data_IF_882348102791
#
_entry.id   IF_882348102791
#
_cell.length_a   1.000
_cell.length_b   1.000
_cell.length_c   1.000
_cell.angle_alpha   90.00
_cell.angle_beta   90.00
_cell.angle_gamma   90.00
#
_symmetry.space_group_name_H-M   'P 1'
#
loop_
_entity.id
_entity.type
_entity.pdbx_description
1 polymer ?
#
# COMPACT_ATOMS: atom_id res chain seq x y z
N UNK A 1 7.41 14.17 17.40
CA UNK A 1 6.94 15.75 16.88
C UNK A 1 7.78 15.67 15.71
N UNK A 2 7.21 14.64 14.16
CA UNK A 2 8.06 15.23 13.26
C UNK A 2 7.26 16.17 12.35
N UNK A 3 7.45 17.58 12.65
CA UNK A 3 7.01 18.49 11.35
C UNK A 3 8.02 19.02 10.50
N UNK A 4 7.83 19.26 9.53
CA UNK A 4 8.65 20.09 8.55
C UNK A 4 9.32 19.74 6.97
N UNK A 5 8.87 20.00 5.93
CA UNK A 5 9.53 19.91 4.59
C UNK A 5 9.67 18.52 3.92
N UNK A 6 9.28 18.55 2.88
CA UNK A 6 9.17 19.71 1.60
C UNK A 6 8.40 19.97 0.56
N UNK A 7 8.90 21.17 0.39
CA UNK A 7 7.62 21.77 -0.64
C UNK A 7 8.92 21.78 -1.90
N UNK A 8 8.12 21.67 -3.26
CA UNK A 8 8.34 21.43 -4.43
C UNK A 8 7.63 21.20 -5.94
N UNK A 9 7.06 22.05 -5.88
CA UNK A 9 6.33 21.95 -7.16
C UNK A 9 7.31 22.64 -8.13
N UNK A 10 6.98 22.58 -9.01
CA UNK A 10 7.35 23.45 -10.58
C UNK A 10 6.32 22.37 -11.61
N UNK A 11 5.81 23.94 -12.21
CA UNK A 11 5.24 23.88 -13.45
C UNK A 11 5.97 23.88 -14.64
N UNK A 12 5.52 23.70 -16.03
CA UNK A 12 5.45 24.47 -17.08
C UNK A 12 6.32 24.54 -18.01
N UNK A 13 6.48 24.22 -19.40
CA UNK A 13 5.48 24.01 -19.82
C UNK A 13 5.85 23.54 -21.75
N UNK A 14 4.88 23.03 -22.83
CA UNK A 14 5.04 23.10 -23.98
C UNK A 14 5.50 22.44 -25.06
N UNK A 15 5.47 21.50 -25.83
CA UNK A 15 4.61 21.07 -26.89
C UNK A 15 4.88 20.82 -28.21
N UNK A 16 4.26 19.65 -28.72
CA UNK A 16 4.35 19.00 -30.46
C UNK A 16 4.81 17.99 -30.83
N UNK A 17 3.67 17.06 -30.76
CA UNK A 17 3.13 16.28 -32.07
C UNK A 17 3.65 14.97 -32.26
N UNK A 18 2.47 13.92 -32.16
CA UNK A 18 2.28 13.01 -33.03
C UNK A 18 3.06 11.75 -33.56
N UNK A 19 3.27 10.21 -32.91
CA UNK A 19 2.87 9.00 -33.94
C UNK A 19 2.12 8.34 -32.77
N UNK A 20 0.63 7.89 -33.42
CA UNK A 20 0.07 6.84 -32.50
C UNK A 20 1.13 5.19 -32.46
N UNK A 21 0.80 4.78 -31.11
CA UNK A 21 1.18 3.07 -31.37
C UNK A 21 -0.11 3.15 -29.91
N UNK A 22 -1.26 2.23 -30.35
CA UNK A 22 -2.25 2.21 -29.34
C UNK A 22 -1.39 0.74 -28.35
N UNK A 23 -1.09 1.32 -26.95
CA UNK A 23 -0.76 0.32 -25.85
C UNK A 23 -0.91 1.39 -24.94
N UNK A 24 -1.94 1.46 -24.39
CA UNK A 24 -2.29 1.78 -23.06
C UNK A 24 -1.74 0.75 -22.11
N UNK A 25 -0.50 0.66 -21.94
CA UNK A 25 0.46 -0.09 -20.85
C UNK A 25 0.19 1.31 -19.65
N UNK A 26 -1.55 0.78 -18.86
CA UNK A 26 -2.33 1.30 -18.01
C UNK A 26 -0.96 0.21 -16.62
N UNK A 27 0.29 0.25 -16.58
CA UNK A 27 0.91 0.26 -15.70
C UNK A 27 0.31 1.12 -14.24
N UNK A 28 0.37 0.06 -13.27
CA UNK A 28 -0.52 0.59 -12.44
C UNK A 28 -0.12 2.28 -11.70
N UNK A 29 -0.95 2.99 -12.36
CA UNK A 29 -0.42 4.70 -11.69
C UNK A 29 -0.71 4.25 -10.81
N UNK A 30 0.39 4.40 -9.56
CA UNK A 30 0.64 4.67 -8.51
C UNK A 30 -0.34 5.94 -7.87
N UNK A 31 -1.79 5.53 -7.44
CA UNK A 31 -2.49 6.15 -6.57
C UNK A 31 -1.97 7.78 -6.26
N UNK A 32 -2.03 8.25 -7.30
CA UNK A 32 -1.52 10.00 -6.87
C UNK A 32 -2.68 10.28 -5.46
N UNK A 33 -2.27 11.54 -5.10
CA UNK A 33 -2.55 11.50 -3.58
C UNK A 33 -4.03 11.73 -3.45
N UNK A 34 -4.32 10.82 -2.55
CA UNK A 34 -5.26 11.34 -1.58
C UNK A 34 -6.93 10.69 -1.75
N UNK A 35 -6.56 9.20 -1.60
CA UNK A 35 -7.78 7.83 -1.39
C UNK A 35 -7.90 8.31 0.22
N UNK A 36 -9.00 8.91 0.78
CA UNK A 36 -9.13 9.00 2.16
C UNK A 36 -9.23 7.86 2.87
N UNK A 37 -10.13 6.99 2.39
CA UNK A 37 -9.32 5.07 3.34
C UNK A 37 -8.65 4.26 3.25
N UNK A 38 -7.12 5.02 1.93
CA UNK A 38 -6.26 4.49 1.84
C UNK A 38 -5.09 4.96 3.51
N UNK A 39 -5.44 6.49 3.31
CA UNK A 39 -4.60 7.02 4.12
C UNK A 39 -4.98 6.48 5.51
N UNK A 40 -6.80 6.35 6.17
CA UNK A 40 -7.17 5.79 7.65
C UNK A 40 -6.02 4.47 7.55
N UNK A 41 -6.45 3.21 6.22
CA UNK A 41 -6.07 2.24 6.73
C UNK A 41 -4.18 1.77 7.32
N UNK A 42 -3.94 3.34 6.35
CA UNK A 42 -2.24 2.90 6.39
C UNK A 42 -2.21 3.53 7.83
N UNK A 43 -3.03 4.78 8.46
CA UNK A 43 -2.50 5.20 10.15
C UNK A 43 -2.94 4.32 10.63
N UNK A 44 -4.23 3.13 10.71
CA UNK A 44 -4.70 2.20 11.55
C UNK A 44 -3.17 1.03 11.61
N UNK A 45 -2.70 0.76 10.29
CA UNK A 45 -1.35 -0.15 10.47
C UNK A 45 -0.46 0.31 10.39
N UNK A 46 0.02 1.33 10.85
CA UNK A 46 1.11 2.03 11.67
C UNK A 46 0.63 1.90 13.37
N UNK A 47 -0.74 1.75 13.57
CA UNK A 47 -0.85 1.79 15.16
C UNK A 47 -0.62 0.04 15.31
N UNK A 48 -1.08 -0.81 14.29
CA UNK A 48 -0.44 -2.49 14.95
C UNK A 48 0.74 -2.06 14.88
N UNK A 49 1.88 -1.49 14.94
CA UNK A 49 3.30 -1.16 14.74
C UNK A 49 3.49 -1.39 16.00
N UNK A 50 2.81 0.16 16.71
CA UNK A 50 2.86 0.52 18.08
C UNK A 50 2.12 -0.41 19.22
N UNK A 51 0.83 -0.62 18.76
CA UNK A 51 -0.14 -1.73 19.59
C UNK A 51 -0.38 -2.65 19.13
N UNK A 52 0.25 -3.74 19.49
CA UNK A 52 -0.11 -5.13 18.25
C UNK A 52 -1.08 -5.63 18.80
N UNK A 53 -2.33 -6.15 17.70
CA UNK A 53 -3.41 -6.21 17.43
C UNK A 53 -3.67 -7.63 17.78
N UNK A 54 -4.79 -8.07 18.20
CA UNK A 54 -5.04 -9.45 18.44
C UNK A 54 -4.84 -10.54 17.49
N UNK A 55 -4.69 -11.79 18.19
CA UNK A 55 -3.49 -12.62 17.64
C UNK A 55 -4.42 -13.00 16.32
N UNK A 56 -3.35 -13.40 15.41
CA UNK A 56 -3.83 -13.54 13.76
C UNK A 56 -4.92 -12.41 12.91
N UNK A 57 -5.36 -11.46 13.37
CA UNK A 57 -5.01 -10.38 12.87
C UNK A 57 -3.93 -9.91 11.56
N UNK A 58 -2.72 -10.16 11.71
CA UNK A 58 -2.18 -10.08 10.86
C UNK A 58 -1.19 -11.20 10.51
N UNK A 59 -1.74 -11.90 9.61
CA UNK A 59 -0.97 -13.40 8.86
C UNK A 59 0.05 -13.22 7.62
N UNK A 60 1.18 -14.06 7.76
CA UNK A 60 2.15 -14.07 6.95
C UNK A 60 2.17 -15.17 6.00
N UNK A 61 1.84 -15.61 4.63
CA UNK A 61 1.81 -16.71 4.09
C UNK A 61 3.42 -16.70 2.68
N UNK A 62 4.07 -17.80 2.52
CA UNK A 62 4.86 -18.08 1.66
C UNK A 62 4.53 -17.27 0.38
N UNK A 63 5.79 -16.83 -0.33
CA UNK A 63 5.07 -16.44 -1.56
C UNK A 63 6.97 -16.98 -2.84
N UNK A 64 6.76 -17.00 -3.87
CA UNK A 64 7.47 -16.89 -4.92
C UNK A 64 8.68 -15.77 -4.76
N UNK A 65 9.94 -15.82 -4.66
CA UNK A 65 10.60 -15.27 -4.73
C UNK A 65 11.58 -14.88 -3.24
N UNK A 66 12.13 -14.41 -2.66
CA UNK A 66 12.34 -14.13 -0.92
C UNK A 66 11.10 -13.47 -0.17
N UNK A 67 10.39 -13.31 -0.75
CA UNK A 67 8.99 -12.82 -0.51
C UNK A 67 8.30 -13.26 0.15
N UNK A 68 6.94 -12.41 0.88
CA UNK A 68 6.09 -13.09 1.68
C UNK A 68 4.99 -12.13 1.33
N UNK A 69 3.73 -13.11 1.35
CA UNK A 69 2.40 -12.51 1.15
C UNK A 69 1.66 -12.18 2.56
N UNK A 70 1.56 -10.79 2.83
CA UNK A 70 0.91 -10.17 4.33
C UNK A 70 -0.59 -10.30 3.98
N UNK A 71 -1.71 -10.32 4.92
CA UNK A 71 -2.52 -10.02 5.44
C UNK A 71 -2.91 -9.32 6.63
N UNK A 72 -3.86 -8.17 6.23
CA UNK A 72 -4.12 -7.68 7.75
C UNK A 72 -5.48 -7.34 7.37
N UNK A 73 -6.19 -7.28 8.74
CA UNK A 73 -8.10 -7.11 8.44
C UNK A 73 -7.82 -6.19 9.69
N UNK A 74 -8.69 -5.26 9.39
CA UNK A 74 -9.11 -4.01 10.83
C UNK A 74 -10.76 -3.97 10.72
N UNK A 75 -11.42 -2.82 11.00
CA UNK A 75 -12.61 -2.58 11.56
C UNK A 75 -12.96 -1.61 9.56
N UNK A 76 -13.34 -2.47 8.79
CA UNK A 76 -14.19 -2.02 7.46
C UNK A 76 -13.31 -2.27 6.01
N UNK A 77 -12.19 -2.75 6.55
CA UNK A 77 -11.16 -3.06 5.48
C UNK A 77 -10.14 -4.05 5.57
N UNK A 78 -9.91 -4.87 4.38
CA UNK A 78 -8.56 -6.31 3.99
C UNK A 78 -7.50 -5.08 3.64
N UNK A 79 -6.38 -5.76 3.55
CA UNK A 79 -5.05 -5.48 3.38
C UNK A 79 -4.09 -6.67 3.19
N UNK A 80 -3.97 -6.59 1.84
CA UNK A 80 -2.60 -7.64 1.29
C UNK A 80 -1.71 -7.19 0.67
N UNK A 81 -0.58 -7.76 0.77
CA UNK A 81 0.20 -7.04 0.05
C UNK A 81 1.47 -8.30 -0.25
N UNK A 82 2.55 -7.80 -0.80
CA UNK A 82 3.64 -8.86 -1.41
C UNK A 82 5.07 -7.86 -0.90
N UNK A 83 5.59 -8.57 0.44
CA UNK A 83 7.09 -7.78 0.70
C UNK A 83 7.96 -7.09 -0.29
N UNK A 84 8.10 -7.49 -1.11
CA UNK A 84 9.01 -7.27 -2.49
C UNK A 84 8.46 -6.25 -3.43
N UNK A 85 7.08 -6.16 -3.72
CA UNK A 85 6.40 -4.96 -4.52
C UNK A 85 5.31 -4.33 -3.98
N UNK A 86 4.19 -4.64 -3.90
CA UNK A 86 3.14 -3.72 -4.02
C UNK A 86 1.77 -4.45 -2.99
N UNK A 87 0.89 -3.06 -2.30
CA UNK A 87 -0.42 -3.61 -1.49
C UNK A 87 -1.19 -3.38 -2.20
N UNK A 88 -2.01 -3.97 -1.69
CA UNK A 88 -3.97 -3.61 -2.19
C UNK A 88 -4.77 -3.41 -0.69
N UNK A 89 -5.88 -2.25 -0.69
CA UNK A 89 -6.71 -2.49 0.13
C UNK A 89 -7.98 -2.14 -0.51
N UNK A 90 -8.91 -3.46 0.10
CA UNK A 90 -10.44 -3.25 0.24
C UNK A 90 -11.32 -2.36 1.35
N UNK A 91 -11.90 -1.68 1.02
CA UNK A 91 -13.09 -1.14 1.88
C UNK A 91 -14.47 -1.24 1.98
N UNK A 92 -15.07 -1.76 2.88
CA UNK A 92 -16.43 -2.40 2.95
C UNK A 92 -17.45 -1.18 2.60
N UNK A 93 -17.08 0.45 2.77
CA UNK A 93 -17.48 1.53 1.96
C UNK A 93 -17.56 1.47 0.65
N UNK A 94 -16.59 0.66 -0.01
CA UNK A 94 -16.53 1.12 -1.62
C UNK A 94 -16.40 -0.50 -2.23
N UNK A 95 -17.10 -1.76 -1.50
CA UNK A 95 -17.39 -3.03 -2.19
C UNK A 95 -17.41 -3.37 -3.78
N UNK A 96 -16.05 -3.97 -3.72
CA UNK A 96 -15.68 -4.73 -5.41
C UNK A 96 -14.89 -3.76 -5.74
N UNK A 97 -14.32 -2.62 -5.01
CA UNK A 97 -13.15 -1.81 -5.42
C UNK A 97 -11.55 -2.22 -4.91
N UNK A 98 -10.74 -2.63 -5.94
CA UNK A 98 -9.37 -2.81 -5.08
C UNK A 98 -8.37 -1.37 -4.96
N UNK A 99 -8.03 -0.93 -3.87
CA UNK A 99 -7.34 -0.03 -3.87
C UNK A 99 -5.37 -0.09 -4.05
N UNK A 100 -4.70 0.14 -4.90
CA UNK A 100 -3.68 -0.43 -4.81
C UNK A 100 -2.72 0.64 -4.37
N UNK A 101 -2.10 -0.16 -3.89
CA UNK A 101 -0.87 0.69 -2.68
C UNK A 101 0.39 0.51 -3.42
N UNK A 102 1.28 1.38 -3.86
CA UNK A 102 2.60 1.47 -4.75
C UNK A 102 3.70 1.47 -3.52
N UNK A 103 4.46 0.91 -3.83
CA UNK A 103 5.77 0.73 -2.88
C UNK A 103 6.77 2.13 -2.18
N UNK A 104 6.75 3.16 -2.60
CA UNK A 104 6.96 4.56 -1.93
C UNK A 104 8.08 4.16 -1.04
N UNK A 105 8.43 5.14 -0.43
CA UNK A 105 9.63 5.03 0.85
C UNK A 105 9.02 4.82 2.00
N UNK A 106 8.02 4.61 2.35
CA UNK A 106 7.41 4.38 3.62
C UNK A 106 6.50 2.63 3.62
N UNK A 107 6.07 2.38 2.71
CA UNK A 107 5.55 0.86 2.35
C UNK A 107 6.31 -0.50 2.82
N UNK A 108 7.59 -0.50 2.80
CA UNK A 108 8.72 -1.23 2.61
C UNK A 108 9.36 -1.44 4.22
N UNK A 109 9.18 -0.62 4.97
CA UNK A 109 9.13 -0.23 6.38
C UNK A 109 8.13 -0.94 7.21
N UNK A 110 6.87 -0.59 6.73
CA UNK A 110 5.60 -0.88 7.42
C UNK A 110 5.26 -2.49 6.97
N UNK A 111 5.48 -3.03 6.02
CA UNK A 111 5.56 -4.48 5.88
C UNK A 111 6.71 -5.32 6.37
N UNK A 112 7.76 -4.62 6.64
CA UNK A 112 8.69 -5.40 7.54
C UNK A 112 8.54 -5.56 8.59
N UNK A 113 7.82 -4.57 9.53
CA UNK A 113 7.21 -4.82 10.75
C UNK A 113 6.52 -5.69 11.06
N UNK A 114 4.98 -5.32 9.87
CA UNK A 114 3.82 -6.55 10.08
C UNK A 114 4.77 -7.46 9.81
N UNK A 115 5.29 -8.08 8.96
CA UNK A 115 5.80 -9.27 9.00
C UNK A 115 6.16 -9.79 10.03
N UNK A 116 6.99 -9.21 10.94
CA UNK A 116 7.74 -9.88 12.47
C UNK A 116 6.54 -10.04 13.04
N UNK A 117 5.14 -9.03 13.13
CA UNK A 117 4.39 -10.33 14.33
C UNK A 117 3.43 -10.32 13.53
N UNK A 118 3.09 -10.91 12.40
CA UNK A 118 2.90 -12.05 11.64
C UNK A 118 2.70 -12.98 12.27
N UNK A 119 1.11 -13.68 12.23
CA UNK A 119 0.81 -15.60 12.49
C UNK A 119 1.08 -15.66 11.37
N UNK A 120 2.36 -16.85 11.52
CA UNK A 120 3.04 -17.60 10.01
C UNK A 120 1.94 -19.34 10.23
N UNK A 121 1.75 -19.85 8.98
CA UNK A 121 1.43 -21.25 9.44
C UNK A 121 2.53 -22.07 9.75
N UNK A 122 2.85 -23.49 10.13
CA UNK A 122 3.21 -23.83 10.58
C UNK A 122 3.55 -25.18 9.15
#
# INVERSE_FOLDING_TARGET
>A
VWRERLAGAVAMDSATDTHAADTKDSGPESTGPSHQGVRRVLKELHSYVETAPPLGRVRSSFAPGEARTLRADGPGWSFVARTDDMAFILLDEEPGEILPVGRGTELPALLTALDKMAVRPA
#
